data_IF_455631286541
#
_entry.id   IF_455631286541
#
_cell.length_a   1.000
_cell.length_b   1.000
_cell.length_c   1.000
_cell.angle_alpha   90.00
_cell.angle_beta   90.00
_cell.angle_gamma   90.00
#
_symmetry.space_group_name_H-M   'P 1'
#
loop_
_entity.id
_entity.type
_entity.pdbx_description
1 polymer ?
#
# COMPACT_ATOMS: atom_id res chain seq x y z
N UNK A 1 -25.78 -3.27 5.48
CA UNK A 1 -25.17 -4.63 5.04
C UNK A 1 -23.87 -4.87 4.73
N UNK A 2 -23.26 -6.07 5.34
CA UNK A 2 -22.00 -6.20 5.60
C UNK A 2 -21.26 -6.50 4.37
N UNK A 3 -20.22 -5.36 4.44
CA UNK A 3 -19.31 -5.41 3.18
C UNK A 3 -18.42 -6.81 3.08
N UNK A 4 -17.72 -7.07 2.13
CA UNK A 4 -17.16 -8.43 2.04
C UNK A 4 -15.64 -8.06 1.96
N UNK A 5 -15.20 -8.81 2.21
CA UNK A 5 -13.55 -8.81 2.60
C UNK A 5 -12.27 -8.54 1.59
N UNK A 6 -12.55 -7.76 0.41
CA UNK A 6 -12.23 -7.46 -0.43
C UNK A 6 -12.03 -5.97 -0.63
N UNK A 7 -11.22 -5.30 -1.90
CA UNK A 7 -10.70 -4.27 -2.47
C UNK A 7 -11.10 -4.50 -3.94
N UNK A 8 -11.58 -3.57 -4.36
CA UNK A 8 -11.95 -3.73 -6.01
C UNK A 8 -11.23 -2.79 -6.74
N UNK A 9 -10.78 -3.05 -7.82
CA UNK A 9 -10.48 -2.13 -9.23
C UNK A 9 -11.63 -1.72 -9.83
N UNK A 10 -11.49 -0.73 -10.61
CA UNK A 10 -12.29 -1.12 -11.90
C UNK A 10 -11.88 -0.27 -13.31
N UNK A 11 -12.35 -0.57 -14.50
CA UNK A 11 -11.90 -0.82 -15.35
C UNK A 11 -11.35 1.15 -16.23
N UNK A 12 -12.12 1.95 -15.95
CA UNK A 12 -11.86 3.27 -16.47
C UNK A 12 -12.61 4.27 -15.86
N UNK A 13 -12.75 5.43 -15.98
CA UNK A 13 -12.59 6.81 -15.64
C UNK A 13 -13.98 6.88 -15.03
N UNK A 14 -15.21 5.61 -15.23
CA UNK A 14 -16.50 6.02 -15.19
C UNK A 14 -16.94 4.43 -14.75
N UNK A 15 -17.77 4.49 -13.66
CA UNK A 15 -18.23 2.81 -13.63
C UNK A 15 -18.86 2.80 -14.74
N UNK A 16 -18.76 1.45 -15.31
CA UNK A 16 -19.89 0.29 -16.18
C UNK A 16 -21.25 0.37 -15.53
N UNK A 17 -22.12 0.10 -16.62
CA UNK A 17 -23.28 -1.04 -15.94
C UNK A 17 -23.36 -1.96 -15.25
N UNK A 18 -22.40 -3.08 -15.52
CA UNK A 18 -22.27 -4.14 -14.92
C UNK A 18 -21.00 -3.80 -13.49
N UNK A 19 -20.51 -2.80 -13.97
CA UNK A 19 -19.65 -2.65 -12.25
C UNK A 19 -20.28 -2.31 -11.80
N UNK A 20 -21.16 -1.34 -11.77
CA UNK A 20 -22.53 -0.90 -10.74
C UNK A 20 -23.01 -2.02 -10.26
N UNK A 21 -23.80 -2.42 -11.27
CA UNK A 21 -24.54 -4.00 -10.25
C UNK A 21 -23.11 -4.97 -9.83
N UNK A 22 -22.12 -5.04 -9.97
CA UNK A 22 -21.76 -5.66 -9.23
C UNK A 22 -21.04 -5.18 -7.79
N UNK A 23 -20.86 -4.01 -7.62
CA UNK A 23 -20.43 -3.21 -6.33
C UNK A 23 -21.84 -3.15 -5.34
N UNK A 24 -22.68 -2.82 -5.94
CA UNK A 24 -24.33 -3.16 -5.26
C UNK A 24 -24.63 -4.11 -4.26
N UNK A 25 -24.34 -5.21 -5.71
CA UNK A 25 -24.28 -6.81 -4.94
C UNK A 25 -23.68 -7.69 -4.53
N UNK A 26 -22.50 -7.13 -4.28
CA UNK A 26 -21.17 -7.63 -3.86
C UNK A 26 -20.56 -6.71 -2.39
N UNK A 27 -20.81 -5.81 -1.98
CA UNK A 27 -20.08 -5.06 -1.48
C UNK A 27 -18.60 -4.69 -0.80
N UNK A 28 -17.84 -4.82 -2.08
CA UNK A 28 -16.32 -4.68 -1.54
C UNK A 28 -16.66 -3.78 -0.52
N UNK A 29 -15.32 -3.70 0.66
CA UNK A 29 -14.62 -2.94 1.80
C UNK A 29 -14.51 -1.58 1.12
N UNK A 30 -13.55 -1.69 -0.09
CA UNK A 30 -12.96 -0.68 -0.61
C UNK A 30 -12.59 -0.65 -2.03
N UNK A 31 -12.39 0.60 -2.57
CA UNK A 31 -11.81 1.13 -4.13
C UNK A 31 -10.16 1.28 -4.35
N UNK A 32 -9.59 0.29 -4.89
CA UNK A 32 -8.63 1.14 -5.34
C UNK A 32 -8.34 1.97 -7.00
N UNK A 33 -7.81 2.97 -6.63
CA UNK A 33 -7.67 3.75 -7.82
C UNK A 33 -6.04 3.69 -8.67
N UNK A 34 -6.38 3.94 -10.20
CA UNK A 34 -4.69 3.03 -10.58
C UNK A 34 -5.14 4.41 -11.15
N UNK A 35 -3.91 4.73 -12.25
CA UNK A 35 -3.62 6.00 -13.44
C UNK A 35 -4.99 5.79 -14.72
N UNK A 36 -5.01 4.94 -15.14
CA UNK A 36 -6.39 4.41 -15.58
C UNK A 36 -7.95 5.08 -15.49
N UNK A 37 -7.63 5.22 -13.86
CA UNK A 37 -9.29 5.96 -13.36
C UNK A 37 -9.03 7.46 -13.06
N UNK A 38 -8.10 8.10 -13.51
CA UNK A 38 -7.35 9.47 -13.34
C UNK A 38 -7.64 9.90 -14.45
N UNK A 39 -8.22 11.10 -14.82
CA UNK A 39 -8.55 12.02 -15.77
C UNK A 39 -8.34 13.76 -15.52
N UNK A 40 -8.78 13.82 -14.34
CA UNK A 40 -9.33 15.29 -13.99
C UNK A 40 -10.12 15.48 -12.78
N UNK A 41 -9.43 16.37 -11.79
CA UNK A 41 -10.22 16.38 -10.08
C UNK A 41 -11.72 16.22 -10.33
N UNK A 42 -12.63 16.54 -10.98
CA UNK A 42 -13.82 16.63 -10.84
C UNK A 42 -14.62 14.94 -10.90
N UNK A 43 -13.78 14.55 -12.00
CA UNK A 43 -14.13 13.54 -12.86
C UNK A 43 -13.74 12.38 -11.29
N UNK A 44 -12.51 12.35 -10.75
CA UNK A 44 -12.16 11.50 -10.20
C UNK A 44 -13.20 11.60 -8.20
N UNK A 45 -13.18 12.72 -7.93
CA UNK A 45 -14.75 12.71 -7.11
C UNK A 45 -15.28 11.94 -7.46
N UNK A 46 -16.37 12.74 -8.60
CA UNK A 46 -17.30 11.85 -8.83
C UNK A 46 -17.61 10.39 -9.04
N UNK A 47 -16.33 9.45 -9.41
CA UNK A 47 -16.21 8.37 -9.17
C UNK A 47 -16.30 7.54 -7.89
N UNK A 48 -15.38 8.53 -7.36
CA UNK A 48 -15.21 8.46 -5.70
C UNK A 48 -16.73 8.46 -4.58
N UNK A 49 -17.51 9.05 -5.22
CA UNK A 49 -18.79 9.37 -4.69
C UNK A 49 -19.74 8.43 -4.96
N UNK A 50 -19.25 8.18 -6.41
CA UNK A 50 -20.46 6.81 -6.63
C UNK A 50 -20.20 5.63 -6.03
N UNK A 51 -18.81 5.25 -5.74
CA UNK A 51 -19.22 4.06 -5.47
C UNK A 51 -18.97 4.51 -4.08
N UNK A 52 -19.36 4.99 -3.14
CA UNK A 52 -19.64 5.47 -1.90
C UNK A 52 -21.27 5.11 -1.72
N UNK A 53 -21.87 6.19 -2.66
CA UNK A 53 -23.11 5.70 -2.60
C UNK A 53 -23.19 4.50 -3.30
N UNK A 54 -23.31 3.90 -3.89
CA UNK A 54 -23.56 1.75 -4.43
C UNK A 54 -22.92 1.43 -2.99
N UNK A 55 -21.91 1.18 -2.55
CA UNK A 55 -21.92 0.83 -1.45
C UNK A 55 -22.83 1.06 0.35
N UNK A 56 -23.29 2.66 -0.10
CA UNK A 56 -24.25 2.58 0.45
C UNK A 56 -23.29 2.98 1.99
N UNK A 57 -22.38 3.46 2.28
CA UNK A 57 -21.12 3.67 2.92
C UNK A 57 -20.28 5.17 2.24
N UNK A 58 -20.34 6.22 3.82
CA UNK A 58 -20.50 7.50 3.30
C UNK A 58 -18.54 7.59 3.70
N UNK A 59 -18.15 6.84 4.43
CA UNK A 59 -16.37 6.86 4.38
C UNK A 59 -15.94 5.95 4.09
N UNK A 60 -16.32 4.89 2.87
CA UNK A 60 -15.72 3.69 2.40
C UNK A 60 -14.77 4.14 1.80
N UNK A 61 -13.24 3.36 2.13
CA UNK A 61 -12.11 3.54 1.72
C UNK A 61 -11.95 3.64 0.53
N UNK A 62 -11.36 4.93 0.24
CA UNK A 62 -10.88 4.70 -1.39
C UNK A 62 -9.56 4.74 -1.33
N UNK A 63 -8.42 3.70 -2.15
CA UNK A 63 -7.39 3.47 -1.89
C UNK A 63 -6.43 4.26 -3.32
N UNK A 64 -5.00 4.25 -2.99
CA UNK A 64 -4.65 4.57 -4.13
C UNK A 64 -2.93 4.15 -4.03
N UNK A 65 -1.98 3.93 -5.10
CA UNK A 65 -0.82 4.01 -4.77
C UNK A 65 0.10 5.83 -4.85
N UNK A 66 0.14 6.79 -4.30
CA UNK A 66 1.04 7.77 -4.26
C UNK A 66 1.97 8.12 -3.80
N UNK A 67 2.81 7.01 -3.88
CA UNK A 67 4.11 7.22 -3.29
C UNK A 67 5.45 8.24 -3.95
N UNK A 68 5.16 8.37 -4.96
CA UNK A 68 5.99 10.00 -5.61
C UNK A 68 6.97 9.23 -6.49
N UNK A 69 8.24 9.54 -7.53
CA UNK A 69 8.67 9.19 -8.32
C UNK A 69 8.19 8.21 -9.72
N UNK A 70 8.57 6.82 -9.28
CA UNK A 70 7.70 6.02 -10.88
C UNK A 70 6.33 5.82 -10.51
N UNK A 71 6.13 5.56 -8.72
CA UNK A 71 5.00 5.14 -9.01
C UNK A 71 3.82 6.35 -8.03
N UNK A 72 3.35 7.14 -9.26
CA UNK A 72 2.50 7.87 -9.24
C UNK A 72 1.05 7.96 -9.98
N UNK A 73 0.04 7.87 -9.52
CA UNK A 73 -1.45 7.37 -10.13
C UNK A 73 -1.96 9.01 -11.11
N UNK A 74 -1.53 10.10 -9.85
CA UNK A 74 -1.82 11.00 -9.73
C UNK A 74 -0.51 11.95 -10.47
N UNK A 75 -0.69 12.86 -11.40
CA UNK A 75 0.52 14.00 -11.95
C UNK A 75 0.17 15.61 -12.94
N UNK A 76 0.98 15.59 -13.47
CA UNK A 76 0.44 17.16 -14.25
C UNK A 76 -0.61 16.65 -15.39
N UNK A 77 -1.27 17.52 -16.15
CA UNK A 77 -1.19 18.95 -15.19
C UNK A 77 -1.55 19.45 -14.03
N UNK A 78 -2.71 18.65 -13.21
CA UNK A 78 -3.61 18.71 -12.00
C UNK A 78 -3.04 18.45 -10.88
N UNK A 79 -1.95 18.00 -10.63
CA UNK A 79 -0.89 17.68 -9.62
C UNK A 79 0.36 17.28 -9.31
N UNK A 80 1.08 17.69 -8.91
CA UNK A 80 2.94 17.97 -8.70
C UNK A 80 3.76 16.48 -8.88
N UNK A 81 5.09 16.20 -9.40
CA UNK A 81 5.74 15.64 -9.05
C UNK A 81 5.46 15.66 -7.48
N UNK A 82 5.85 14.18 -7.01
CA UNK A 82 6.84 14.38 -5.58
C UNK A 82 7.85 13.22 -6.39
N UNK A 83 8.96 13.97 -5.26
CA UNK A 83 10.37 13.24 -5.31
C UNK A 83 9.97 11.52 -5.13
N UNK A 84 11.44 10.62 -5.27
CA UNK A 84 11.01 9.07 -5.05
C UNK A 84 11.62 9.05 -3.28
N UNK A 85 11.48 7.82 -2.95
CA UNK A 85 11.95 7.31 -1.89
C UNK A 85 13.16 7.51 -1.25
N UNK A 86 14.19 7.10 -2.66
CA UNK A 86 15.37 7.50 -2.14
C UNK A 86 16.45 8.89 -2.06
N UNK A 87 15.24 10.00 -2.58
CA UNK A 87 15.40 11.48 -2.16
C UNK A 87 15.63 11.69 -0.69
N UNK A 88 14.55 10.99 -0.27
CA UNK A 88 15.10 11.72 1.34
C UNK A 88 15.55 10.45 1.93
N UNK A 89 16.36 9.21 1.50
CA UNK A 89 17.10 8.35 2.04
C UNK A 89 18.22 9.51 1.59
N UNK A 90 18.83 9.66 0.84
CA UNK A 90 19.70 11.02 0.45
C UNK A 90 20.00 11.87 1.40
N UNK A 91 18.87 12.54 1.62
CA UNK A 91 19.02 13.87 2.83
C UNK A 91 19.45 13.09 3.92
N UNK A 92 18.60 12.33 4.06
CA UNK A 92 18.73 11.32 5.66
C UNK A 92 20.72 11.27 6.07
N UNK A 93 21.43 10.90 4.88
CA UNK A 93 22.59 10.46 5.02
C UNK A 93 23.26 11.85 5.28
N UNK A 94 22.95 12.94 4.48
CA UNK A 94 23.37 13.94 4.80
C UNK A 94 23.44 14.97 6.14
N UNK A 95 22.02 14.56 6.71
CA UNK A 95 21.48 14.94 8.17
C UNK A 95 20.17 14.47 8.18
N UNK A 96 19.87 13.29 9.15
CA UNK A 96 18.80 12.49 9.51
C UNK A 96 17.66 13.61 9.59
N UNK A 97 17.66 15.10 10.12
CA UNK A 97 16.47 15.59 10.65
C UNK A 97 16.11 16.18 9.05
N UNK A 98 16.87 16.23 8.38
CA UNK A 98 16.68 16.82 7.15
C UNK A 98 15.69 15.69 6.31
N UNK A 99 16.44 14.41 6.05
CA UNK A 99 15.69 13.10 5.40
C UNK A 99 14.07 12.79 5.83
N UNK A 100 13.89 13.13 7.20
CA UNK A 100 12.97 12.89 8.09
C UNK A 100 11.81 13.78 7.89
N UNK A 101 12.58 15.23 7.87
CA UNK A 101 11.42 16.39 7.21
C UNK A 101 10.84 16.05 5.94
N UNK A 102 11.49 16.37 5.13
CA UNK A 102 11.57 15.78 3.36
C UNK A 102 9.84 14.53 3.32
N UNK A 103 10.65 13.95 4.35
CA UNK A 103 9.62 12.62 4.13
C UNK A 103 8.49 13.29 4.25
N UNK A 104 8.35 13.67 5.44
CA UNK A 104 6.81 14.08 6.72
C UNK A 104 6.48 15.22 5.80
N UNK A 105 7.10 15.99 4.93
CA UNK A 105 6.11 17.46 4.31
C UNK A 105 5.89 16.66 3.08
N UNK A 106 6.38 15.55 2.46
CA UNK A 106 6.38 15.03 0.88
C UNK A 106 4.64 14.31 1.10
N UNK A 107 4.65 13.57 2.07
CA UNK A 107 3.64 12.23 2.81
C UNK A 107 2.52 13.36 2.80
N UNK A 108 2.96 14.62 3.45
CA UNK A 108 1.80 15.48 4.16
C UNK A 108 1.14 16.59 3.08
N UNK A 109 1.39 16.67 1.78
CA UNK A 109 1.21 17.17 0.44
C UNK A 109 0.63 16.20 -0.27
N UNK A 110 1.15 15.25 -0.26
CA UNK A 110 0.39 13.80 -1.06
C UNK A 110 -0.90 13.52 -0.59
N UNK A 111 -1.06 13.99 0.82
CA UNK A 111 -2.23 13.44 1.72
C UNK A 111 -3.07 14.66 0.97
N UNK A 112 -2.81 16.13 1.41
CA UNK A 112 -3.96 17.33 1.03
C UNK A 112 -4.16 17.38 -0.49
N UNK A 113 -3.17 16.58 -1.37
CA UNK A 113 -3.98 16.41 -2.99
C UNK A 113 -5.16 15.24 -2.87
N UNK A 114 -4.88 14.13 -1.98
CA UNK A 114 -5.69 12.80 -1.62
C UNK A 114 -6.96 13.14 -1.46
N UNK A 115 -7.21 14.05 0.13
CA UNK A 115 -7.99 14.39 0.39
C UNK A 115 -9.20 15.17 -0.37
N UNK A 116 -8.57 15.95 -1.21
CA UNK A 116 -9.86 16.95 -2.18
C UNK A 116 -10.21 15.89 -2.70
N UNK A 117 -10.17 14.59 -3.27
CA UNK A 117 -10.38 13.61 -4.27
C UNK A 117 -11.61 12.67 -3.25
N UNK A 118 -11.35 13.23 -2.01
CA UNK A 118 -12.05 12.08 -1.24
C UNK A 118 -11.32 10.52 -0.71
N UNK A 119 -9.87 10.50 -1.46
CA UNK A 119 -8.92 9.84 -0.96
C UNK A 119 -8.96 8.95 0.07
N UNK A 120 -8.75 8.23 0.58
CA UNK A 120 -8.56 8.31 2.21
C UNK A 120 -7.52 7.60 3.09
N UNK A 121 -7.15 6.68 2.03
CA UNK A 121 -6.08 5.43 2.02
C UNK A 121 -5.17 5.44 1.31
N UNK A 122 -3.48 5.35 1.30
CA UNK A 122 -2.60 5.96 0.42
C UNK A 122 -2.01 4.34 0.82
N UNK A 123 -1.44 3.54 -0.31
CA UNK A 123 -0.66 2.33 -0.36
C UNK A 123 0.94 3.15 0.10
N UNK A 124 1.42 3.65 1.68
CA UNK A 124 2.62 4.02 1.65
C UNK A 124 2.53 4.10 3.07
N UNK A 125 3.40 3.70 3.85
CA UNK A 125 4.81 3.93 3.36
C UNK A 125 5.42 2.56 2.72
N UNK A 126 6.59 2.47 2.34
CA UNK A 126 7.65 1.51 2.00
C UNK A 126 8.82 0.60 3.21
N UNK A 127 8.48 -0.12 3.90
CA UNK A 127 9.88 -0.42 4.36
C UNK A 127 10.82 -1.59 3.91
N UNK A 128 10.82 -1.60 2.40
CA UNK A 128 11.57 -2.58 1.93
C UNK A 128 13.35 -2.07 2.34
N UNK A 129 13.84 -3.22 2.37
CA UNK A 129 15.59 -2.90 2.44
C UNK A 129 16.05 -3.59 1.33
N UNK A 130 16.76 -2.71 -0.30
CA UNK A 130 17.05 -3.20 -0.85
C UNK A 130 18.28 -3.57 -0.62
N UNK A 131 19.15 -4.95 -1.43
CA UNK A 131 20.20 -5.65 -1.14
C UNK A 131 21.13 -5.19 -2.75
N UNK A 132 22.71 -4.75 -2.28
CA UNK A 132 23.26 -5.52 -3.76
C UNK A 132 22.98 -6.35 -4.58
N UNK A 133 22.71 -6.21 -5.95
CA UNK A 133 22.04 -6.88 -7.20
C UNK A 133 20.46 -7.45 -7.02
N UNK A 134 19.90 -6.57 -6.37
CA UNK A 134 18.21 -6.88 -6.15
C UNK A 134 17.81 -6.13 -7.24
N UNK A 135 16.20 -6.70 -7.78
CA UNK A 135 15.52 -6.46 -9.02
C UNK A 135 15.16 -4.77 -8.78
N UNK A 136 14.98 -4.09 -9.88
CA UNK A 136 14.99 -2.63 -9.70
C UNK A 136 13.27 -2.27 -9.14
N UNK A 137 12.27 -3.62 -9.13
CA UNK A 137 11.13 -3.08 -8.20
C UNK A 137 10.90 -2.27 -7.19
N UNK A 138 11.73 -2.73 -6.06
CA UNK A 138 11.60 -1.43 -5.21
C UNK A 138 13.08 -0.34 -5.41
N UNK A 139 13.57 -0.49 -6.13
CA UNK A 139 14.92 0.33 -6.41
C UNK A 139 14.96 1.57 -6.34
N UNK A 140 14.45 2.80 -6.49
CA UNK A 140 14.78 4.24 -5.46
C UNK A 140 13.55 4.25 -4.99
N UNK A 141 11.99 3.71 -4.98
CA UNK A 141 11.21 3.77 -4.13
C UNK A 141 11.81 3.50 -2.78
N UNK A 142 12.65 3.14 -2.45
CA UNK A 142 13.69 2.51 -1.30
C UNK A 142 13.77 4.05 -0.32
N UNK A 143 14.23 3.62 1.01
CA UNK A 143 14.50 5.04 1.90
C UNK A 143 15.92 4.19 2.07
N UNK A 144 16.53 3.57 2.07
CA UNK A 144 17.86 3.45 2.13
C UNK A 144 17.82 1.61 2.48
N UNK A 145 19.44 1.37 2.34
CA UNK A 145 19.49 -0.34 2.57
C UNK A 145 19.80 -0.72 4.22
N UNK A 146 19.53 0.75 4.97
CA UNK A 146 19.61 -0.27 6.52
C UNK A 146 18.60 0.07 6.90
N UNK A 147 18.08 -1.40 7.91
CA UNK A 147 16.68 -0.98 8.26
C UNK A 147 15.96 0.02 9.51
N UNK A 148 17.07 0.30 9.97
CA UNK A 148 16.41 1.48 10.99
C UNK A 148 16.53 2.84 10.74
N UNK A 149 16.93 3.18 9.73
CA UNK A 149 17.16 4.41 8.52
C UNK A 149 15.39 4.43 7.74
N UNK A 150 15.34 2.55 6.92
CA UNK A 150 14.36 2.65 6.34
C UNK A 150 13.21 2.66 7.15
N UNK A 151 13.00 2.07 8.66
CA UNK A 151 11.89 2.31 9.35
C UNK A 151 11.88 3.72 10.29
N UNK A 152 12.85 4.37 10.53
CA UNK A 152 13.12 5.99 10.57
C UNK A 152 11.76 7.41 9.38
N UNK A 153 12.45 6.73 8.54
CA UNK A 153 11.52 7.86 7.11
C UNK A 153 10.00 6.94 6.60
N UNK A 154 10.28 5.69 6.82
CA UNK A 154 8.71 5.18 6.60
C UNK A 154 7.50 5.79 7.77
N UNK A 155 8.42 5.93 9.10
CA UNK A 155 7.50 6.56 10.04
C UNK A 155 7.07 8.09 9.96
N UNK A 156 8.07 8.95 9.35
CA UNK A 156 8.25 10.52 9.53
C UNK A 156 6.94 10.44 7.83
N UNK A 157 6.80 9.29 6.78
CA UNK A 157 5.99 9.33 5.82
C UNK A 157 4.61 9.05 6.46
N UNK A 158 4.12 7.88 7.08
CA UNK A 158 3.27 7.83 7.81
C UNK A 158 3.24 8.58 8.33
N UNK A 159 3.11 9.31 9.65
CA UNK A 159 3.00 10.70 9.94
C UNK A 159 2.37 12.11 9.25
N UNK A 160 2.98 11.75 8.11
CA UNK A 160 2.52 13.28 7.06
C UNK A 160 1.18 12.73 6.35
N UNK A 161 1.11 11.37 6.21
CA UNK A 161 -0.38 11.24 5.62
C UNK A 161 -1.47 11.37 6.61
N UNK A 162 -0.99 10.88 7.94
CA UNK A 162 -1.57 11.16 9.19
C UNK A 162 -2.50 12.34 9.27
N UNK A 163 -1.18 13.25 9.63
CA UNK A 163 -2.09 14.75 9.64
C UNK A 163 -2.97 15.24 8.56
N UNK A 164 -2.81 14.60 7.27
CA UNK A 164 -3.07 14.62 6.09
C UNK A 164 -4.62 13.93 6.63
N UNK A 165 -5.31 13.12 7.64
CA UNK A 165 -6.33 12.08 7.45
C UNK A 165 -6.17 11.28 6.46
N UNK A 166 -5.03 10.60 5.84
CA UNK A 166 -4.79 9.81 4.99
C UNK A 166 -4.55 8.64 5.51
N UNK A 167 -4.89 7.47 5.58
CA UNK A 167 -4.36 6.15 6.51
C UNK A 167 -3.47 5.54 5.84
N UNK A 168 -2.08 5.32 6.24
CA UNK A 168 -1.19 4.59 5.62
C UNK A 168 -1.65 2.72 5.33
N UNK A 169 -0.56 2.51 4.50
CA UNK A 169 -0.62 1.30 4.18
C UNK A 169 1.21 0.68 4.40
N UNK A 170 1.11 0.13 5.04
CA UNK A 170 2.67 -0.51 5.40
C UNK A 170 2.96 -1.71 3.89
N UNK A 171 3.98 -1.58 3.40
CA UNK A 171 3.92 -2.29 2.53
C UNK A 171 6.15 -2.76 2.04
N UNK A 172 6.47 -3.53 1.59
CA UNK A 172 5.40 -4.90 1.13
C UNK A 172 5.45 -5.95 2.31
N UNK A 173 4.90 -5.99 3.09
CA UNK A 173 5.12 -6.93 4.41
C UNK A 173 5.49 -8.72 4.24
N UNK A 174 6.55 -9.25 4.27
CA UNK A 174 7.48 -8.36 5.29
C UNK A 174 8.80 -8.07 5.14
N UNK A 175 8.58 -8.06 3.48
CA UNK A 175 9.92 -7.42 3.15
C UNK A 175 9.77 -7.80 1.23
N UNK A 176 10.24 -6.97 0.17
CA UNK A 176 10.28 -7.46 -1.19
C UNK A 176 11.84 -6.81 -1.78
N UNK A 177 12.69 -5.90 -0.76
CA UNK A 177 13.81 -6.01 -0.87
C UNK A 177 15.05 -6.34 -1.73
N UNK A 178 14.98 -7.78 -0.89
CA UNK A 178 15.64 -9.02 -1.66
C UNK A 178 15.27 -9.40 -3.28
N UNK A 179 14.22 -9.13 -3.55
CA UNK A 179 13.15 -9.73 -4.43
C UNK A 179 14.34 -9.66 -5.95
N UNK A 180 14.70 -10.85 -6.32
CA UNK A 180 15.39 -11.22 -8.02
C UNK A 180 14.49 -10.76 -9.10
N UNK A 181 13.81 -10.64 -8.67
CA UNK A 181 12.63 -9.95 -9.83
C UNK A 181 11.44 -9.27 -9.54
N UNK A 182 10.52 -8.75 -10.26
CA UNK A 182 9.34 -7.80 -10.48
C UNK A 182 8.32 -8.87 -10.36
N UNK A 183 7.69 -9.08 -9.22
CA UNK A 183 6.38 -9.97 -8.76
C UNK A 183 5.08 -9.81 -9.81
N UNK A 184 5.25 -8.66 -10.87
CA UNK A 184 4.59 -8.32 -11.94
C UNK A 184 4.42 -9.79 -12.91
N UNK A 185 5.33 -9.82 -12.88
CA UNK A 185 6.20 -10.41 -14.09
C UNK A 185 6.23 -12.05 -13.59
N UNK A 186 6.72 -12.39 -12.62
CA UNK A 186 7.43 -13.89 -12.21
C UNK A 186 7.46 -13.52 -10.74
N UNK A 187 7.51 -14.97 -10.04
CA UNK A 187 7.25 -15.15 -8.66
C UNK A 187 8.68 -15.07 -8.22
N UNK A 188 9.32 -13.80 -7.58
CA UNK A 188 10.52 -13.79 -6.26
C UNK A 188 11.11 -14.85 -5.76
N UNK A 189 11.94 -15.27 -5.45
CA UNK A 189 12.11 -16.52 -4.03
C UNK A 189 13.64 -16.02 -3.53
N UNK A 190 13.58 -15.51 -2.53
CA UNK A 190 14.59 -14.92 -1.55
C UNK A 190 14.92 -16.03 -0.64
N UNK A 191 16.27 -16.85 -1.07
CA UNK A 191 16.68 -17.72 -0.68
C UNK A 191 17.79 -17.48 0.92
N UNK A 192 17.71 -16.61 1.23
CA UNK A 192 18.33 -15.58 2.73
C UNK A 192 18.10 -16.75 3.71
N UNK A 193 19.18 -17.01 4.60
CA UNK A 193 18.76 -17.56 6.22
C UNK A 193 17.70 -16.62 7.00
N UNK A 194 17.11 -16.82 7.76
CA UNK A 194 15.71 -16.59 8.33
C UNK A 194 16.68 -16.04 9.01
N UNK A 195 17.43 -15.99 9.90
CA UNK A 195 18.43 -15.23 10.73
C UNK A 195 18.23 -14.06 10.32
N UNK A 196 19.12 -13.85 9.28
CA UNK A 196 20.04 -12.94 8.61
C UNK A 196 18.22 -11.97 8.21
N UNK A 197 17.02 -12.85 7.52
CA UNK A 197 16.22 -11.58 7.51
C UNK A 197 15.25 -10.91 8.55
N UNK A 198 15.12 -11.89 9.51
CA UNK A 198 14.93 -11.42 10.69
C UNK A 198 15.61 -9.95 11.43
N UNK A 199 17.34 -10.11 11.35
CA UNK A 199 18.12 -9.24 11.70
C UNK A 199 17.62 -7.99 10.44
N UNK A 200 17.54 -8.15 9.00
CA UNK A 200 17.32 -7.29 8.41
C UNK A 200 16.00 -6.79 7.54
N UNK A 201 15.76 -7.45 6.62
CA UNK A 201 14.53 -7.20 6.37
C UNK A 201 13.01 -6.93 7.34
N UNK A 202 12.63 -8.04 8.00
CA UNK A 202 11.67 -8.14 8.89
C UNK A 202 11.91 -7.00 10.08
N UNK A 203 13.45 -6.86 10.52
CA UNK A 203 13.24 -5.39 11.38
C UNK A 203 13.05 -4.73 11.61
N UNK A 204 12.81 -4.02 9.93
CA UNK A 204 12.50 -2.45 9.17
C UNK A 204 11.10 -2.44 9.69
N UNK A 205 10.55 -3.81 9.69
CA UNK A 205 8.90 -3.63 9.76
C UNK A 205 8.61 -3.28 11.71
N UNK A 206 9.59 -4.28 12.06
CA UNK A 206 9.04 -4.07 13.63
C UNK A 206 8.51 -3.03 14.05
N UNK A 207 9.13 -1.60 14.15
CA UNK A 207 9.02 -0.24 14.53
C UNK A 207 7.86 0.10 14.14
N UNK A 208 7.00 -0.35 13.20
CA UNK A 208 5.80 0.06 12.33
C UNK A 208 4.99 -0.88 12.70
N UNK A 209 4.76 -1.90 13.18
CA UNK A 209 3.68 -2.73 13.34
C UNK A 209 2.38 -2.76 14.09
N UNK A 210 2.17 -1.02 14.61
CA UNK A 210 1.49 -0.57 15.22
C UNK A 210 0.83 0.35 14.34
N UNK A 211 1.10 0.38 13.13
CA UNK A 211 0.22 0.76 12.20
C UNK A 211 -1.04 0.20 11.61
N UNK A 212 -1.87 1.04 11.17
CA UNK A 212 -3.46 0.42 11.51
C UNK A 212 -3.28 -0.81 10.00
N UNK A 213 -3.06 -0.57 8.91
CA UNK A 213 -2.96 -1.56 7.59
C UNK A 213 -1.56 -1.82 7.42
N UNK A 214 -1.67 -3.06 6.70
CA UNK A 214 0.01 -3.67 5.90
C UNK A 214 -0.44 -4.36 4.47
N UNK A 215 0.27 -4.33 3.54
CA UNK A 215 0.30 -5.33 2.41
C UNK A 215 1.29 -6.18 2.50
N UNK A 216 0.83 -7.69 1.72
CA UNK A 216 1.77 -8.38 2.19
C UNK A 216 2.55 -8.70 0.72
N UNK A 217 4.03 -8.92 0.61
CA UNK A 217 4.54 -9.27 -0.43
C UNK A 217 4.61 -10.67 -1.02
N UNK A 218 4.21 -10.90 -2.42
CA UNK A 218 4.26 -11.63 -3.22
C UNK A 218 5.49 -11.99 -3.50
N UNK A 219 6.04 -12.80 -2.59
CA UNK A 219 7.67 -13.20 -2.60
C UNK A 219 7.72 -14.62 -1.69
N UNK A 220 8.70 -15.64 -2.10
CA UNK A 220 8.71 -16.59 -1.57
C UNK A 220 9.93 -16.59 -0.60
N UNK A 221 9.92 -16.91 0.76
CA UNK A 221 10.73 -17.40 1.17
C UNK A 221 11.39 -18.70 1.68
N UNK A 222 12.38 -18.58 1.13
CA UNK A 222 12.56 -20.08 1.17
C UNK A 222 12.79 -20.87 2.09
N UNK A 223 13.87 -20.07 3.04
CA UNK A 223 14.15 -20.55 4.63
C UNK A 223 13.09 -20.76 5.50
N UNK A 224 11.63 -19.96 5.03
CA UNK A 224 10.72 -20.04 5.92
C UNK A 224 9.59 -21.10 5.23
N UNK A 225 9.16 -21.21 4.08
CA UNK A 225 8.11 -21.71 3.26
C UNK A 225 8.52 -21.59 1.55
N UNK A 226 9.09 -22.72 1.57
CA UNK A 226 9.65 -22.87 0.44
C UNK A 226 8.51 -23.42 -0.81
N UNK A 227 7.06 -23.48 -0.83
CA UNK A 227 5.70 -23.85 -1.53
C UNK A 227 5.19 -22.83 -1.96
N UNK A 228 5.48 -21.33 -0.59
CA UNK A 228 4.26 -20.37 -1.00
C UNK A 228 4.92 -18.95 -0.76
N UNK A 229 4.63 -18.08 -1.38
CA UNK A 229 4.89 -16.62 -1.10
C UNK A 229 4.24 -16.06 -0.02
N UNK A 230 4.83 -15.44 0.44
CA UNK A 230 4.41 -14.74 1.82
C UNK A 230 2.75 -14.24 2.11
N UNK A 231 2.07 -14.13 1.02
CA UNK A 231 0.74 -14.10 0.49
C UNK A 231 -0.04 -14.74 1.02
N UNK A 232 0.91 -15.97 0.79
CA UNK A 232 -0.35 -17.47 0.51
C UNK A 232 0.02 -18.54 1.55
N UNK A 233 1.17 -18.12 2.53
CA UNK A 233 1.63 -18.45 3.02
C UNK A 233 1.02 -18.55 4.80
N UNK A 234 0.82 -19.63 5.01
CA UNK A 234 0.28 -19.34 6.70
C UNK A 234 1.47 -19.23 7.83
N UNK A 235 2.11 -19.82 7.36
CA UNK A 235 3.60 -19.99 8.14
C UNK A 235 4.07 -18.98 7.92
N UNK A 236 4.61 -18.23 6.87
CA UNK A 236 4.87 -16.62 6.96
C UNK A 236 4.12 -15.53 7.65
N UNK A 237 3.05 -15.66 7.81
CA UNK A 237 1.65 -14.91 7.82
C UNK A 237 1.78 -15.06 9.48
N UNK A 238 1.56 -16.33 9.96
CA UNK A 238 1.76 -16.37 11.68
C UNK A 238 2.97 -15.84 12.34
N UNK A 239 3.73 -16.24 11.48
CA UNK A 239 4.82 -16.88 12.50
C UNK A 239 5.93 -15.52 12.43
N UNK A 240 5.65 -14.72 11.33
CA UNK A 240 6.70 -13.47 10.59
C UNK A 240 6.13 -12.49 10.83
N UNK A 241 4.47 -12.45 10.03
CA UNK A 241 4.04 -10.89 10.20
C UNK A 241 3.17 -10.93 11.39
N UNK A 242 2.90 -12.10 11.89
CA UNK A 242 1.72 -11.81 13.30
C UNK A 242 2.91 -11.82 14.81
N UNK A 243 3.43 -12.44 14.14
CA UNK A 243 4.59 -13.48 15.14
C UNK A 243 5.90 -12.46 15.61
N UNK A 244 6.88 -12.45 15.16
CA UNK A 244 8.21 -11.83 15.25
C UNK A 244 8.37 -10.61 14.58
N UNK A 245 7.29 -10.21 13.60
CA UNK A 245 7.21 -8.69 13.56
C UNK A 245 6.28 -8.21 14.42
N UNK A 246 5.10 -8.75 14.38
CA UNK A 246 3.99 -8.53 15.60
C UNK A 246 2.93 -7.57 15.05
N UNK A 247 2.61 -7.81 13.73
CA UNK A 247 1.71 -6.62 13.15
C UNK A 247 0.33 -7.00 13.71
N UNK A 248 -0.59 -6.28 14.06
CA UNK A 248 -1.99 -7.40 14.57
C UNK A 248 -2.85 -5.81 13.56
N UNK A 249 -2.67 -5.08 12.58
CA UNK A 249 -3.42 -4.38 12.06
C UNK A 249 -4.36 -5.09 11.09
N UNK A 250 -4.86 -4.18 10.13
CA UNK A 250 -5.79 -4.97 9.23
C UNK A 250 -4.77 -5.54 7.55
N UNK A 251 -4.79 -6.80 7.83
CA UNK A 251 -3.84 -7.10 6.40
C UNK A 251 -4.62 -7.59 4.91
N UNK A 252 -4.07 -7.03 4.36
CA UNK A 252 -4.36 -7.27 2.71
C UNK A 252 -2.68 -8.07 1.85
N UNK A 253 -3.74 -8.63 1.30
CA UNK A 253 -2.87 -9.25 -0.04
C UNK A 253 -2.49 -8.03 -0.76
N UNK A 254 -1.07 -8.11 -1.01
CA UNK A 254 -1.34 -7.26 -2.99
C UNK A 254 -2.20 -7.81 -4.22
N UNK A 255 -2.00 -6.98 -5.25
CA UNK A 255 -3.08 -7.18 -6.36
C UNK A 255 -2.78 -9.39 -6.47
N UNK A 256 -4.23 -9.69 -6.14
CA UNK A 256 -4.00 -11.37 -6.84
C UNK A 256 -3.74 -11.75 -7.98
N UNK A 257 -4.60 -10.02 -8.81
CA UNK A 257 -4.15 -10.35 -10.70
C UNK A 257 -2.84 -10.85 -11.00
N UNK A 258 -1.82 -10.41 -10.00
CA UNK A 258 -0.32 -10.35 -10.42
C UNK A 258 0.11 -11.62 -10.61
N UNK A 259 1.03 -11.67 -11.90
CA UNK A 259 1.65 -13.07 -12.31
C UNK A 259 2.63 -13.79 -11.47
N UNK A 260 2.66 -13.23 -10.23
CA UNK A 260 3.56 -14.21 -9.17
C UNK A 260 2.95 -15.01 -8.78
N UNK A 261 1.82 -15.28 -8.34
CA UNK A 261 0.84 -16.24 -8.10
C UNK A 261 0.42 -17.44 -9.25
N UNK A 262 0.30 -18.88 -8.62
CA UNK A 262 -0.16 -19.44 -9.42
C UNK A 262 -1.56 -19.71 -9.21
N UNK A 263 -2.28 -20.67 -10.29
CA UNK A 263 -3.69 -20.63 -10.19
C UNK A 263 -4.92 -19.80 -10.89
N UNK A 264 -5.57 -20.06 -10.45
CA UNK A 264 -6.48 -19.34 -11.02
C UNK A 264 -6.86 -17.94 -9.99
N UNK A 265 -7.70 -16.71 -10.26
CA UNK A 265 -8.01 -15.69 -9.40
C UNK A 265 -8.95 -16.29 -8.34
N UNK A 266 -10.12 -17.35 -8.16
CA UNK A 266 -10.55 -18.20 -7.29
C UNK A 266 -9.50 -18.25 -6.80
N UNK A 267 -8.30 -20.04 -7.24
CA UNK A 267 -7.71 -20.38 -6.19
C UNK A 267 -6.35 -19.70 -5.26
N UNK A 268 -6.42 -18.26 -5.82
CA UNK A 268 -5.18 -17.54 -5.09
C UNK A 268 -6.39 -16.83 -3.96
N UNK A 269 -7.45 -16.15 -4.51
CA UNK A 269 -8.15 -15.30 -3.69
C UNK A 269 -8.39 -16.50 -2.41
N UNK A 270 -9.27 -18.01 -2.28
CA UNK A 270 -9.19 -18.44 -1.36
C UNK A 270 -7.59 -19.08 -0.66
N UNK A 271 -6.44 -18.93 -1.34
CA UNK A 271 -4.94 -19.26 -0.64
C UNK A 271 -5.06 -17.90 0.23
N UNK A 272 -5.21 -17.01 -0.16
CA UNK A 272 -5.06 -15.83 0.47
C UNK A 272 -5.53 -15.61 2.48
N UNK A 273 -7.05 -16.12 1.62
CA UNK A 273 -7.92 -15.91 3.40
C UNK A 273 -7.34 -17.26 3.61
N UNK A 274 -7.42 -18.26 3.73
CA UNK A 274 -6.59 -19.28 4.23
C UNK A 274 -5.41 -19.40 4.99
N UNK A 275 -4.39 -18.08 3.95
CA UNK A 275 -3.10 -17.70 4.99
C UNK A 275 -3.43 -17.14 5.75
N UNK A 276 -4.30 -16.07 6.13
CA UNK A 276 -4.25 -15.70 7.25
C UNK A 276 -4.64 -14.00 6.81
N UNK A 277 -4.46 -14.20 5.43
CA UNK A 277 -4.87 -12.41 5.61
C UNK A 277 -6.19 -12.13 5.89
N UNK A 278 -6.15 -10.74 6.21
CA UNK A 278 -7.79 -10.19 6.79
C UNK A 278 -9.45 -9.54 5.15
N UNK A 279 -8.35 -9.30 3.80
CA UNK A 279 -8.30 -8.42 2.62
C UNK A 279 -7.88 -9.23 1.53
N UNK A 280 -8.56 -9.48 0.45
CA UNK A 280 -7.75 -9.31 -0.79
C UNK A 280 -7.89 -8.40 -1.78
N UNK A 281 -7.16 -8.09 -2.60
CA UNK A 281 -7.06 -6.89 -3.02
C UNK A 281 -7.31 -7.29 -4.65
N UNK A 282 -8.01 -6.48 -5.91
CA UNK A 282 -7.92 -7.13 -6.90
C UNK A 282 -8.18 -5.64 -8.04
N UNK A 283 -6.90 -5.18 -8.44
CA UNK A 283 -6.46 -4.25 -8.84
C UNK A 283 -6.96 -3.61 -10.46
N UNK A 284 -7.01 -4.68 -10.83
CA UNK A 284 -7.29 -4.35 -12.76
C UNK A 284 -8.35 -4.15 -12.93
N UNK A 285 -9.56 -4.07 -12.32
CA UNK A 285 -11.03 -3.83 -12.77
C UNK A 285 -11.30 -4.59 -14.09
N UNK A 286 -11.14 -5.94 -14.38
CA UNK A 286 -11.75 -6.88 -15.15
C UNK A 286 -12.61 -7.25 -14.63
N UNK A 287 -14.13 -7.85 -15.14
CA UNK A 287 -15.36 -8.02 -13.73
C UNK A 287 -15.22 -9.29 -13.86
N UNK A 288 -14.79 -10.40 -14.77
CA UNK A 288 -15.52 -11.99 -14.41
C UNK A 288 -13.66 -12.04 -13.51
N UNK A 289 -12.67 -11.36 -13.15
CA UNK A 289 -11.68 -11.89 -12.10
C UNK A 289 -12.92 -11.45 -10.29
N UNK A 290 -12.87 -9.56 -10.88
CA UNK A 290 -13.81 -9.36 -9.95
C UNK A 290 -14.99 -10.22 -8.94
N UNK A 291 -15.78 -10.58 -10.11
CA UNK A 291 -16.57 -11.49 -9.93
C UNK A 291 -16.17 -12.96 -9.10
N UNK A 292 -14.98 -13.79 -9.14
CA UNK A 292 -14.61 -14.56 -8.67
C UNK A 292 -13.60 -14.25 -7.58
N UNK A 293 -13.15 -13.17 -7.12
CA UNK A 293 -12.87 -12.14 -6.00
C UNK A 293 -13.90 -12.46 -5.04
N UNK A 294 -14.84 -11.99 -5.28
CA UNK A 294 -16.26 -11.65 -4.66
C UNK A 294 -16.72 -12.73 -4.20
N UNK A 295 -16.55 -14.11 -5.00
CA UNK A 295 -17.48 -15.55 -4.54
C UNK A 295 -16.36 -15.69 -3.86
N UNK A 296 -14.77 -15.99 -3.84
CA UNK A 296 -14.17 -16.68 -2.96
C UNK A 296 -13.71 -16.04 -1.64
N UNK A 297 -14.63 -14.41 -1.62
CA UNK A 297 -14.07 -13.68 -0.29
C UNK A 297 -15.26 -14.02 0.53
N UNK A 298 -14.99 -14.30 2.39
CA UNK A 298 -16.11 -14.32 3.11
C UNK A 298 -16.51 -12.42 3.02
N UNK A 299 -17.69 -12.62 3.69
CA UNK A 299 -18.08 -11.34 4.76
C UNK A 299 -16.69 -10.68 5.74
N UNK A 300 -17.26 -9.73 5.65
CA UNK A 300 -16.14 -9.11 6.99
C UNK A 300 -16.47 -9.82 8.36
N UNK A 301 -16.07 -10.28 9.09
CA UNK A 301 -16.70 -10.88 10.51
C UNK A 301 -15.27 -10.92 11.19
N UNK A 302 -15.58 -11.25 12.54
CA UNK A 302 -15.30 -11.49 13.97
C UNK A 302 -13.57 -10.42 13.92
N UNK A 303 -12.42 -11.51 13.95
CA UNK A 303 -11.26 -10.51 13.94
C UNK A 303 -10.70 -9.58 12.79
N UNK A 304 -10.97 -9.98 11.97
CA UNK A 304 -10.83 -9.44 10.42
C UNK A 304 -12.21 -7.89 10.26
N UNK A 305 -13.17 -7.92 10.73
CA UNK A 305 -13.73 -6.86 10.96
C UNK A 305 -13.23 -6.17 11.97
N UNK A 306 -13.01 -7.12 12.90
CA UNK A 306 -12.18 -5.97 14.69
C UNK A 306 -11.63 -5.06 13.60
N UNK A 307 -10.59 -5.59 13.42
CA UNK A 307 -9.00 -5.48 12.31
C UNK A 307 -9.34 -3.90 11.62
N UNK A 308 -10.71 -4.31 10.87
CA UNK A 308 -11.26 -3.14 9.34
C UNK A 308 -11.93 -1.91 9.83
N UNK A 309 -12.76 -2.02 11.67
CA UNK A 309 -12.83 -0.87 12.24
C UNK A 309 -11.73 0.08 12.56
N UNK A 310 -10.56 -1.07 13.51
CA UNK A 310 -10.17 -0.25 13.94
C UNK A 310 -8.98 0.62 12.73
N UNK A 311 -8.82 0.36 11.85
CA UNK A 311 -8.14 0.66 10.22
C UNK A 311 -8.54 2.04 10.85
N UNK A 312 -10.33 2.25 9.98
CA UNK A 312 -10.82 3.40 9.70
C UNK A 312 -11.11 4.03 10.67
N UNK A 313 -11.15 3.51 12.29
CA UNK A 313 -11.07 4.25 13.20
C UNK A 313 -10.15 5.53 13.66
N UNK A 314 -9.17 4.98 12.96
CA UNK A 314 -7.41 5.38 13.07
C UNK A 314 -7.06 6.85 11.94
N UNK A 315 -8.37 6.62 11.55
CA UNK A 315 -8.10 8.17 10.50
C UNK A 315 -8.55 9.40 11.48
N UNK A 316 -7.25 9.98 11.13
CA UNK A 316 -7.23 11.11 11.87
C UNK A 316 -8.31 12.54 10.99
N UNK A 317 -8.78 13.75 11.71
CA UNK A 317 -9.21 14.66 10.90
C UNK A 317 -7.96 15.81 9.86
N UNK A 318 -8.14 15.64 9.30
CA UNK A 318 -6.98 16.49 8.28
C UNK A 318 -6.88 17.87 9.08
N UNK A 319 -5.34 18.08 9.75
CA UNK A 319 -4.70 19.22 10.18
C UNK A 319 -4.97 20.53 9.05
N UNK A 320 -4.94 21.69 9.62
CA UNK A 320 -4.98 22.95 8.87
C UNK A 320 -2.88 23.05 8.49
N UNK A 321 -3.08 23.57 7.35
CA UNK A 321 -1.37 22.77 6.31
C UNK A 321 -1.85 24.02 5.05
N UNK A 322 -0.88 25.07 5.13
CA UNK A 322 -0.58 25.95 4.02
C UNK A 322 0.45 24.47 3.23
N UNK A 323 -0.22 24.39 2.11
CA UNK A 323 0.44 24.06 0.55
C UNK A 323 1.60 24.41 0.20
N UNK A 324 0.81 25.93 -0.17
CA UNK A 324 2.49 26.97 -0.54
C UNK A 324 3.02 26.92 -0.40
N UNK A 325 3.22 27.24 1.16
CA UNK A 325 4.85 26.98 1.91
C UNK A 325 5.72 25.73 2.22
N UNK A 326 4.49 24.79 2.12
CA UNK A 326 4.92 23.24 2.09
C UNK A 326 5.52 22.65 1.03
N UNK A 327 5.40 23.39 -0.14
CA UNK A 327 5.98 22.99 -1.56
C UNK A 327 7.33 23.83 -2.01
N UNK A 328 7.30 24.94 -1.12
CA UNK A 328 8.68 25.79 -1.55
C UNK A 328 9.19 24.91 -0.03
N UNK A 329 9.18 24.77 0.64
CA UNK A 329 10.09 24.65 1.52
C UNK A 329 10.69 22.82 1.15
N UNK A 330 9.61 22.02 0.53
CA UNK A 330 10.03 20.88 0.05
C UNK A 330 10.94 20.76 -1.40
N UNK A 331 10.79 21.77 -2.12
CA UNK A 331 11.66 22.12 -2.80
C UNK A 331 13.05 22.39 -2.49
N UNK A 332 13.03 23.48 -1.41
CA UNK A 332 14.18 24.14 -0.93
C UNK A 332 14.98 22.70 -0.28
N UNK A 333 14.11 21.69 0.10
CA UNK A 333 15.01 20.19 0.86
C UNK A 333 15.64 19.42 -0.17
N UNK A 334 14.95 19.58 -1.65
CA UNK A 334 15.48 18.79 -2.81
C UNK A 334 16.62 19.31 -3.43
N UNK A 335 16.47 20.51 -3.25
CA UNK A 335 17.68 21.26 -4.01
C UNK A 335 19.29 20.99 -3.31
N UNK A 336 19.27 20.38 -2.04
CA UNK A 336 20.49 19.64 -0.91
C UNK A 336 20.40 18.57 -1.12
N UNK A 337 20.02 18.13 -2.16
CA UNK A 337 20.56 16.55 -2.64
C UNK A 337 21.00 17.03 -4.40
N UNK A 338 20.36 18.10 -4.78
CA UNK A 338 20.83 18.04 -5.92
C UNK A 338 22.34 18.68 -6.49
N UNK A 339 22.70 19.49 -5.05
CA UNK A 339 23.98 20.12 -4.94
C UNK A 339 24.91 19.50 -4.06
N UNK A 340 24.47 18.01 -3.90
CA UNK A 340 25.53 17.05 -3.07
C UNK A 340 26.46 16.25 -4.31
#
# INVERSE_FOLDING_TARGET
MTSRAFITGVSGLELTAAEREFIRGELPWGLILFKRNIEAPDQVSALVDEFRSLVGEVDAPVLIDQEGGRVARLGPPHWPVYPPGATFGALYDLDPALGLKAARLSSRLIAADLIDLGITVDCLPLADVPVAGADAVIGNRAYGTQPAKVAAIARAVTEGLEQGGVLPVLKHIPGHGRATADSHFRLPTVDTAREELERTDFAAFQPLADLPMAMTAHVVFSALDPAQPATTSATIIRQVIRGGIGFQGLLMSDDVSMNALAGSIADRTRAIITAGCDMVLHCNGKLDEMRDVARETPELADEALGRAKRALAARKQPEPFDRQAGRAELEALMDRVGTA
#
